data_IF_552574752073
#
_entry.id   IF_552574752073
#
_cell.length_a   1.000
_cell.length_b   1.000
_cell.length_c   1.000
_cell.angle_alpha   90.00
_cell.angle_beta   90.00
_cell.angle_gamma   90.00
#
_symmetry.space_group_name_H-M   'P 1'
#
loop_
_entity.id
_entity.type
_entity.pdbx_description
1 polymer ?
#
# COMPACT_ATOMS: atom_id res chain seq x y z
N UNK A 1 -18.92 3.91 -14.79
CA UNK A 1 -17.87 2.83 -14.11
C UNK A 1 -17.70 2.36 -13.04
N UNK A 2 -18.25 1.57 -12.29
CA UNK A 2 -18.18 0.71 -11.27
C UNK A 2 -16.51 0.13 -10.52
N UNK A 3 -15.84 0.73 -9.60
CA UNK A 3 -14.94 0.28 -9.18
C UNK A 3 -14.92 -0.66 -8.49
N UNK A 4 -13.86 -2.02 -9.05
CA UNK A 4 -14.38 -3.19 -8.55
C UNK A 4 -13.74 -3.67 -7.17
N UNK A 5 -14.00 -4.15 -6.31
CA UNK A 5 -13.43 -3.86 -4.92
C UNK A 5 -14.13 -5.74 -4.11
N UNK A 6 -13.61 -5.77 -3.25
CA UNK A 6 -13.09 -7.43 -2.76
C UNK A 6 -14.06 -7.27 -1.04
N UNK A 7 -15.58 -7.54 -1.28
CA UNK A 7 -16.30 -7.37 -0.19
C UNK A 7 -16.16 -6.03 0.60
N UNK A 8 -15.49 -5.17 -0.28
CA UNK A 8 -15.92 -3.57 0.11
C UNK A 8 -13.93 -2.95 0.18
N UNK A 9 -13.60 -3.93 0.48
CA UNK A 9 -11.71 -3.38 0.35
C UNK A 9 -11.32 -3.36 -1.17
N UNK A 10 -10.79 -2.13 -1.42
CA UNK A 10 -9.67 -2.59 -2.66
C UNK A 10 -8.63 -2.97 -2.62
N UNK A 11 -8.20 -3.43 -1.86
CA UNK A 11 -6.78 -3.94 -1.63
C UNK A 11 -6.37 -4.85 -0.40
N UNK A 12 -5.38 -5.33 -0.61
CA UNK A 12 -5.36 -6.54 0.74
C UNK A 12 -3.86 -6.12 1.34
N UNK A 13 -3.06 -5.51 0.61
CA UNK A 13 -1.67 -5.12 1.47
C UNK A 13 -1.63 -4.08 2.20
N UNK A 14 -2.52 -2.92 2.60
CA UNK A 14 -2.37 -1.64 3.00
C UNK A 14 -2.33 -1.98 4.62
N UNK A 15 -2.35 -2.94 5.21
CA UNK A 15 -2.83 -2.89 6.31
C UNK A 15 -0.85 -3.20 6.70
N UNK A 16 -0.40 -3.97 5.63
CA UNK A 16 0.88 -4.17 5.77
C UNK A 16 2.08 -3.30 5.39
N UNK A 17 1.74 -2.11 4.31
CA UNK A 17 1.78 -1.12 3.78
C UNK A 17 2.27 -0.60 5.80
N UNK A 18 1.25 0.03 5.51
CA UNK A 18 1.09 0.78 7.01
C UNK A 18 2.20 0.51 7.98
N UNK A 19 2.07 -0.79 8.71
CA UNK A 19 3.44 -1.56 9.25
C UNK A 19 4.52 -1.60 9.00
N UNK A 20 5.45 -2.17 7.91
CA UNK A 20 6.59 -1.47 7.58
C UNK A 20 6.63 -0.27 7.15
N UNK A 21 6.13 0.85 6.77
CA UNK A 21 5.88 2.27 7.01
C UNK A 21 6.95 2.40 8.26
N UNK A 22 5.49 2.63 9.08
CA UNK A 22 5.81 2.50 10.66
C UNK A 22 7.42 2.21 11.32
N UNK A 23 7.34 1.10 11.15
CA UNK A 23 8.57 -0.02 11.85
C UNK A 23 9.93 0.74 10.44
N UNK A 24 9.72 1.80 9.43
CA UNK A 24 10.87 2.72 8.96
C UNK A 24 10.98 3.98 9.71
N UNK A 25 10.26 4.05 11.08
CA UNK A 25 10.20 5.78 11.03
C UNK A 25 9.23 6.61 10.06
N UNK A 26 8.85 5.86 8.73
CA UNK A 26 8.46 6.73 7.71
C UNK A 26 7.18 7.37 7.81
N UNK A 27 7.00 9.11 7.96
CA UNK A 27 5.43 9.52 7.67
C UNK A 27 4.74 8.80 6.49
N UNK A 28 3.65 9.43 6.15
CA UNK A 28 3.27 8.89 4.85
C UNK A 28 3.23 10.14 4.26
N UNK A 29 3.21 11.01 4.87
CA UNK A 29 3.91 12.28 3.79
C UNK A 29 5.52 12.20 3.06
N UNK A 30 6.39 11.42 3.70
CA UNK A 30 7.97 11.09 3.26
C UNK A 30 7.51 9.70 2.63
N UNK A 31 6.59 9.02 2.84
CA UNK A 31 6.35 8.11 2.05
C UNK A 31 5.97 8.99 0.25
N UNK A 32 5.10 9.34 0.54
CA UNK A 32 4.47 10.17 -0.59
C UNK A 32 5.69 10.71 -1.50
N UNK A 33 6.61 11.54 -0.93
CA UNK A 33 8.14 12.09 -1.14
C UNK A 33 8.90 11.38 -1.70
N UNK A 34 9.02 10.06 -1.37
CA UNK A 34 9.68 9.58 -1.53
C UNK A 34 9.58 8.87 -2.72
N UNK A 35 7.97 8.35 -2.93
CA UNK A 35 7.59 7.95 -4.26
C UNK A 35 7.53 8.55 -5.42
N UNK A 36 7.83 10.17 -5.35
CA UNK A 36 7.26 11.16 -6.19
C UNK A 36 9.15 10.92 -7.08
N UNK A 37 9.84 10.48 -6.57
CA UNK A 37 11.51 10.47 -6.86
C UNK A 37 11.33 9.36 -7.72
N UNK A 38 10.42 8.32 -8.09
CA UNK A 38 10.31 7.60 -9.05
C UNK A 38 9.26 7.83 -9.71
N UNK A 39 8.87 9.01 -9.69
CA UNK A 39 7.89 9.08 -10.82
C UNK A 39 5.99 8.86 -10.30
N UNK A 40 6.13 8.40 -9.00
CA UNK A 40 4.63 7.92 -8.82
C UNK A 40 4.00 9.03 -8.09
N UNK A 41 2.58 9.66 -8.24
CA UNK A 41 2.27 10.31 -8.17
C UNK A 41 0.77 10.00 -6.92
N UNK A 42 1.16 9.45 -5.59
CA UNK A 42 0.48 9.46 -4.86
C UNK A 42 0.67 10.49 -3.25
N UNK A 43 -0.23 10.81 -3.49
CA UNK A 43 -0.11 12.05 -1.96
C UNK A 43 -0.61 11.48 -0.69
N UNK A 44 -0.10 11.66 0.18
CA UNK A 44 -0.16 11.57 1.32
C UNK A 44 -1.61 10.79 1.71
N UNK A 45 -2.69 11.43 1.04
CA UNK A 45 -4.24 10.90 1.45
C UNK A 45 -4.31 10.02 0.79
N UNK A 46 -3.90 9.90 -0.35
CA UNK A 46 -4.02 8.61 -1.26
C UNK A 46 -3.53 7.46 0.03
N UNK A 47 -2.23 7.65 0.76
CA UNK A 47 -1.31 6.64 1.10
C UNK A 47 -2.46 6.51 2.21
N UNK A 48 -2.88 7.28 2.86
CA UNK A 48 -3.90 7.05 3.90
C UNK A 48 -5.14 5.99 3.53
N UNK A 49 -5.44 6.55 2.55
CA UNK A 49 -6.41 5.40 1.83
C UNK A 49 -6.19 4.23 1.51
N UNK A 50 -5.34 4.20 0.92
CA UNK A 50 -4.23 2.71 0.31
C UNK A 50 -4.80 1.92 2.17
N UNK A 51 -3.71 2.90 3.16
CA UNK A 51 -3.87 1.83 4.63
C UNK A 51 -4.91 1.50 5.22
N UNK A 52 -5.86 2.39 4.82
CA UNK A 52 -7.50 1.78 5.27
C UNK A 52 -8.00 1.10 4.33
N UNK A 53 -7.51 0.29 3.26
CA UNK A 53 -8.18 -0.36 2.48
C UNK A 53 -9.27 -0.06 1.35
N UNK A 54 -9.25 1.34 1.59
CA UNK A 54 -10.43 2.40 0.37
C UNK A 54 -9.70 2.35 -0.67
N UNK A 55 -8.52 2.49 -1.17
CA UNK A 55 -7.87 2.67 -2.74
C UNK A 55 -6.77 1.85 -3.23
N UNK A 56 -7.47 1.07 -4.24
CA UNK A 56 -6.54 0.38 -5.27
C UNK A 56 -5.12 0.53 -5.22
N UNK A 57 -4.08 -0.44 -5.41
CA UNK A 57 -3.01 -0.26 -5.38
C UNK A 57 -2.51 -0.76 -6.66
N UNK A 58 -1.68 0.25 -7.10
CA UNK A 58 -1.56 -0.37 -9.04
C UNK A 58 0.03 -1.09 -9.16
N UNK A 59 0.34 -1.90 -9.50
CA UNK A 59 1.51 -2.87 -9.51
C UNK A 59 3.21 -2.39 -9.53
N UNK A 60 2.92 -1.27 -10.24
CA UNK A 60 4.40 -0.65 -10.14
C UNK A 60 4.29 0.21 -9.01
N UNK A 61 3.62 0.87 -8.66
CA UNK A 61 3.37 1.45 -6.73
C UNK A 61 3.49 0.44 -6.23
N UNK A 62 2.84 -0.79 -5.67
CA UNK A 62 3.88 -1.86 -4.94
C UNK A 62 5.28 -2.20 -5.16
N UNK A 63 5.84 -2.09 -6.77
CA UNK A 63 6.99 -2.18 -6.84
C UNK A 63 8.23 -1.21 -5.66
N UNK A 64 7.67 -0.17 -6.42
CA UNK A 64 8.36 0.94 -5.57
C UNK A 64 8.39 1.09 -4.03
N UNK A 65 7.28 0.93 -3.72
CA UNK A 65 6.67 1.07 -2.07
C UNK A 65 7.71 0.20 -1.47
N UNK A 66 7.82 -1.75 -1.81
CA UNK A 66 9.03 -2.70 -1.69
C UNK A 66 10.17 -1.59 -1.53
N UNK A 67 10.69 -1.29 -2.43
CA UNK A 67 12.26 -0.84 -2.65
C UNK A 67 12.13 0.01 -1.33
N UNK A 68 11.62 1.55 -1.43
CA UNK A 68 11.21 2.51 -0.59
C UNK A 68 11.39 1.87 0.60
N UNK A 69 10.64 1.01 1.28
CA UNK A 69 10.48 0.46 2.71
C UNK A 69 11.47 -0.76 2.75
N UNK A 70 12.39 -1.27 2.12
CA UNK A 70 13.20 -2.81 1.77
C UNK A 70 12.75 -3.83 2.39
N UNK A 71 11.96 -4.12 1.82
CA UNK A 71 10.86 -5.42 1.88
C UNK A 71 10.86 -6.26 0.73
N UNK A 72 10.62 -7.65 0.72
CA UNK A 72 9.86 -8.11 -0.52
C UNK A 72 8.41 -7.86 -0.65
N UNK A 73 8.12 -8.29 -1.74
CA UNK A 73 6.42 -8.11 -2.03
C UNK A 73 5.61 -9.13 -1.20
N UNK A 74 6.17 -10.59 -0.53
CA UNK A 74 5.45 -11.56 0.00
C UNK A 74 5.10 -11.46 1.45
N UNK A 75 5.79 -9.88 1.75
CA UNK A 75 5.71 -9.40 3.00
C UNK A 75 4.79 -8.13 3.11
N UNK A 76 3.86 -7.83 2.08
CA UNK A 76 3.10 -7.37 1.77
C UNK A 76 1.55 -7.89 1.83
N UNK A 77 1.77 -9.14 1.40
CA UNK A 77 0.61 -10.39 1.70
C UNK A 77 0.58 -11.08 2.68
N UNK A 78 1.58 -10.52 3.76
CA UNK A 78 1.15 -11.09 4.84
C UNK A 78 -0.09 -11.69 5.92
N UNK A 79 -0.62 -12.47 6.39
CA UNK A 79 -2.10 -12.15 7.10
C UNK A 79 -3.31 -12.11 5.93
N UNK A 80 -2.74 -11.82 4.93
CA UNK A 80 -3.87 -11.71 4.07
C UNK A 80 -5.05 -12.87 3.36
N UNK A 81 -4.65 -13.46 3.87
CA UNK A 81 -6.02 -14.79 3.38
C UNK A 81 -7.04 -14.62 4.67
N UNK A 82 -6.96 -14.17 5.44
CA UNK A 82 -8.23 -13.48 6.33
C UNK A 82 -9.38 -12.92 5.03
N UNK A 83 -8.86 -11.96 4.34
CA UNK A 83 -9.62 -11.53 3.60
C UNK A 83 -10.65 -12.16 2.47
N UNK A 84 -10.01 -13.46 2.62
CA UNK A 84 -10.75 -14.41 1.36
C UNK A 84 -11.26 -15.38 2.14
N UNK A 85 -11.97 -16.63 1.85
CA UNK A 85 -12.44 -17.78 1.76
C UNK A 85 -11.74 -18.84 1.72
N UNK A 86 -10.79 -18.95 2.51
CA UNK A 86 -9.46 -19.90 1.72
C UNK A 86 -9.42 -20.87 2.59
#
# INVERSE_FOLDING_TARGET
MKTKNLNGIYNVVGLNIKKYREANNISQRELSNKLSLYGIDLYHSDISRIESLQLFVRDYELKVICKILNIKLEQLYENTDKFFNF
#
